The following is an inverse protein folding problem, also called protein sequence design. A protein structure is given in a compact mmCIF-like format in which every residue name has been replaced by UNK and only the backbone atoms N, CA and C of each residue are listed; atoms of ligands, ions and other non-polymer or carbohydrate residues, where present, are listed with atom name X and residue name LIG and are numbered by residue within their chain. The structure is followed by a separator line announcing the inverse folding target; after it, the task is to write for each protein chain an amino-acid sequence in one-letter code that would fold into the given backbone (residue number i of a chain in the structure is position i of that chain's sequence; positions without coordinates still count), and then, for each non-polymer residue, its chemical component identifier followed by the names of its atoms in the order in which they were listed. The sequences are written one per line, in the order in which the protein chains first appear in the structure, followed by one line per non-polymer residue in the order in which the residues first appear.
data_IF_150493668441
#
_entry.id   IF_150493668441
#
_cell.length_a   1.000
_cell.length_b   1.000
_cell.length_c   1.000
_cell.angle_alpha   90.00
_cell.angle_beta   90.00
_cell.angle_gamma   90.00
#
_symmetry.space_group_name_H-M   'P 1'
#
loop_
_entity.id
_entity.type
_entity.pdbx_description
1 polymer ?
#
# COMPACT_ATOMS: atom_id res chain seq x y z
N UNK A 1 21.55 -12.90 33.35
CA UNK A 1 20.88 -12.90 34.69
C UNK A 1 21.29 -12.83 35.86
N UNK A 2 22.02 -14.09 36.03
CA UNK A 2 22.81 -14.83 37.34
C UNK A 2 23.54 -13.89 37.14
N UNK A 3 25.03 -13.40 36.41
CA UNK A 3 25.78 -12.54 36.32
C UNK A 3 25.15 -11.59 36.43
N UNK A 4 24.40 -10.69 36.33
CA UNK A 4 24.10 -9.87 36.04
C UNK A 4 23.82 -9.60 37.67
N UNK A 5 23.25 -10.44 38.48
CA UNK A 5 22.75 -10.33 40.01
C UNK A 5 23.77 -10.19 40.76
N UNK A 6 24.73 -11.46 40.32
CA UNK A 6 26.29 -11.32 40.82
C UNK A 6 26.91 -9.88 40.85
N UNK A 7 27.13 -9.14 39.90
CA UNK A 7 27.76 -8.53 39.76
C UNK A 7 27.14 -6.79 39.93
N UNK A 8 25.81 -6.91 40.10
CA UNK A 8 25.33 -5.84 41.03
C UNK A 8 24.98 -5.84 42.34
N UNK A 9 24.97 -6.93 42.81
CA UNK A 9 25.18 -7.59 44.56
C UNK A 9 23.27 -7.66 45.10
N UNK A 10 23.09 -8.53 44.17
CA UNK A 10 21.00 -8.27 44.06
C UNK A 10 21.21 -9.52 43.43
N UNK A 11 19.88 -10.03 44.08
CA UNK A 11 18.58 -11.18 43.76
C UNK A 11 18.58 -11.55 42.62
N UNK A 12 18.32 -12.54 41.66
CA UNK A 12 18.08 -12.94 40.86
C UNK A 12 16.58 -11.95 40.47
N UNK A 13 15.26 -12.36 41.76
CA UNK A 13 14.23 -11.24 41.36
C UNK A 13 14.62 -10.07 41.68
N UNK A 14 15.19 -9.36 42.08
CA UNK A 14 15.49 -7.80 41.32
C UNK A 14 15.87 -7.26 39.87
N UNK A 15 16.88 -8.20 39.77
CA UNK A 15 17.47 -8.23 38.58
C UNK A 15 15.98 -8.08 37.46
N UNK A 16 14.95 -9.50 37.68
CA UNK A 16 13.77 -9.40 37.00
C UNK A 16 13.05 -8.45 36.81
N UNK A 17 12.80 -8.03 38.36
CA UNK A 17 11.80 -6.60 38.51
C UNK A 17 12.15 -5.31 37.76
N UNK A 18 14.11 -5.15 37.43
CA UNK A 18 14.36 -3.84 37.27
C UNK A 18 14.53 -4.08 35.60
N UNK A 19 14.28 -5.49 35.09
CA UNK A 19 14.59 -5.53 33.47
C UNK A 19 12.89 -5.35 33.23
N UNK A 20 11.99 -6.13 33.75
CA UNK A 20 10.85 -5.88 33.45
C UNK A 20 10.29 -4.73 33.98
N UNK A 21 10.62 -3.36 33.74
CA UNK A 21 10.33 -2.43 34.74
C UNK A 21 9.32 -2.46 35.80
N UNK A 22 9.58 -3.20 36.67
CA UNK A 22 8.32 -3.53 37.50
C UNK A 22 8.06 -2.53 38.57
N UNK A 23 7.29 -2.14 39.48
CA UNK A 23 7.24 -1.14 40.26
C UNK A 23 8.03 -1.79 41.47
N UNK A 24 8.30 -1.12 42.54
CA UNK A 24 9.03 -0.81 43.99
C UNK A 24 10.24 -1.89 43.82
N UNK A 25 11.36 -1.23 43.14
CA UNK A 25 12.36 -1.50 43.08
C UNK A 25 12.76 0.24 43.72
N UNK A 26 14.24 0.45 44.50
CA UNK A 26 14.75 1.47 44.63
C UNK A 26 14.90 2.18 43.29
N UNK A 27 15.09 2.89 43.27
CA UNK A 27 16.32 4.12 42.17
C UNK A 27 17.77 3.69 42.56
N UNK A 28 18.51 3.72 43.35
CA UNK A 28 19.88 2.98 43.50
C UNK A 28 20.01 1.39 43.56
N UNK A 29 18.81 0.94 42.97
CA UNK A 29 19.34 -0.70 42.93
C UNK A 29 18.79 -0.70 41.30
N UNK A 30 18.26 -0.17 40.66
CA UNK A 30 17.89 0.14 39.47
C UNK A 30 19.04 0.33 38.62
N UNK A 31 19.60 1.70 39.03
CA UNK A 31 21.12 1.83 38.69
C UNK A 31 22.39 1.10 38.78
N UNK A 32 22.35 0.25 39.84
CA UNK A 32 23.02 -0.46 40.03
C UNK A 32 22.94 -1.69 38.90
N UNK A 33 21.91 -2.21 39.06
CA UNK A 33 21.66 -3.00 37.81
C UNK A 33 21.64 -2.48 36.41
N UNK A 34 21.08 -1.45 36.25
CA UNK A 34 21.47 -1.28 34.88
C UNK A 34 22.76 -0.87 34.27
N UNK A 35 24.15 -0.25 35.50
CA UNK A 35 24.96 -0.84 35.22
C UNK A 35 25.90 -1.68 34.90
N UNK A 36 25.24 -2.96 35.64
CA UNK A 36 25.96 -4.20 35.56
C UNK A 36 25.28 -4.69 34.38
N UNK A 37 24.22 -4.24 33.79
CA UNK A 37 23.56 -5.33 32.17
C UNK A 37 24.86 -4.54 31.06
N UNK A 38 24.77 -3.14 31.40
CA UNK A 38 25.67 -2.09 30.40
C UNK A 38 27.51 -3.03 30.53
N UNK A 39 27.87 -3.09 32.02
CA UNK A 39 29.13 -3.44 32.13
C UNK A 39 29.64 -5.23 31.27
N UNK A 40 28.23 -5.82 31.38
CA UNK A 40 28.33 -7.06 30.85
C UNK A 40 27.90 -7.60 29.78
N UNK A 41 27.19 -6.07 28.79
CA UNK A 41 27.00 -6.19 27.67
C UNK A 41 25.62 -7.41 27.33
N UNK A 42 25.33 -7.16 28.43
CA UNK A 42 23.60 -8.41 29.05
C UNK A 42 22.69 -7.78 28.49
N UNK A 43 22.10 -8.46 27.26
CA UNK A 43 20.81 -8.18 26.53
C UNK A 43 19.59 -9.42 26.99
N UNK A 44 18.63 -8.78 27.94
CA UNK A 44 17.39 -9.48 28.32
C UNK A 44 16.91 -10.54 27.03
N UNK A 45 16.86 -11.55 27.38
CA UNK A 45 16.09 -12.78 26.12
C UNK A 45 14.11 -12.25 26.05
N UNK A 46 14.03 -11.60 24.88
CA UNK A 46 12.64 -11.57 24.89
C UNK A 46 11.94 -12.30 24.99
N UNK A 47 12.39 -13.29 24.49
CA UNK A 47 11.93 -14.92 24.42
C UNK A 47 11.57 -15.56 25.62
N UNK A 48 12.39 -15.10 26.76
CA UNK A 48 12.03 -16.11 27.37
C UNK A 48 11.15 -15.02 28.87
N UNK A 49 11.15 -13.62 28.36
CA UNK A 49 10.39 -12.46 28.99
C UNK A 49 8.43 -12.75 28.43
N UNK A 50 8.69 -13.22 27.37
CA UNK A 50 6.87 -14.06 26.73
C UNK A 50 6.35 -14.48 27.13
N UNK A 51 7.51 -15.80 27.26
CA UNK A 51 7.31 -16.94 28.09
C UNK A 51 6.63 -17.35 29.33
N UNK A 52 7.22 -16.00 29.75
CA UNK A 52 6.46 -16.00 31.32
C UNK A 52 5.56 -15.05 31.68
N UNK A 53 5.28 -14.17 30.81
CA UNK A 53 3.85 -13.54 30.50
C UNK A 53 2.92 -14.51 30.22
N UNK A 54 1.62 -14.41 31.43
CA UNK A 54 0.30 -15.11 30.43
C UNK A 54 -0.08 -14.90 29.33
N UNK A 55 0.19 -15.80 27.92
CA UNK A 55 -0.50 -15.71 26.82
C UNK A 55 0.50 -15.59 25.63
N UNK A 56 1.01 -16.13 24.88
CA UNK A 56 1.44 -16.59 24.19
C UNK A 56 2.41 -15.60 22.76
N UNK A 57 1.65 -14.22 22.76
CA UNK A 57 2.43 -12.86 22.55
C UNK A 57 3.78 -12.70 21.96
N UNK A 58 4.27 -12.99 20.90
CA UNK A 58 5.63 -12.57 20.13
C UNK A 58 6.38 -11.60 20.42
N UNK A 59 5.25 -10.35 20.34
CA UNK A 59 5.35 -8.96 19.86
C UNK A 59 5.71 -8.62 18.70
N UNK A 60 5.41 -9.59 17.59
CA UNK A 60 5.81 -9.31 16.49
C UNK A 60 3.99 -9.34 15.04
N UNK A 61 4.20 -8.62 14.59
CA UNK A 61 2.65 -8.74 13.19
C UNK A 61 3.82 -8.97 11.95
N UNK A 62 3.08 -9.59 10.78
CA UNK A 62 3.44 -9.67 9.34
C UNK A 62 2.83 -8.73 8.84
N UNK A 63 3.52 -8.31 8.19
CA UNK A 63 2.96 -7.31 7.00
C UNK A 63 3.25 -7.92 5.40
N UNK A 64 2.62 -8.67 4.79
CA UNK A 64 2.56 -9.27 3.26
C UNK A 64 2.14 -8.67 2.06
N UNK A 65 2.73 -8.02 1.51
CA UNK A 65 3.20 -7.07 0.48
C UNK A 65 3.48 -6.83 -0.73
N UNK A 66 2.83 -6.39 -2.33
CA UNK A 66 3.40 -7.28 -3.22
C UNK A 66 4.56 -7.08 -3.65
N UNK A 67 4.98 -5.98 -3.19
CA UNK A 67 6.93 -5.54 -3.62
C UNK A 67 6.74 -4.64 -3.05
N UNK A 68 7.95 -4.33 -1.76
CA UNK A 68 8.89 -3.60 -1.48
C UNK A 68 9.32 -2.19 -2.20
N UNK A 69 9.42 -2.19 -3.05
CA UNK A 69 10.26 -1.93 -4.10
C UNK A 69 9.01 -0.48 -4.50
N UNK A 70 7.62 -0.73 -4.56
CA UNK A 70 6.75 0.38 -4.78
C UNK A 70 6.25 1.16 -3.47
N UNK A 71 6.52 2.66 -3.92
CA UNK A 71 6.16 3.44 -3.01
C UNK A 71 5.45 3.48 -2.18
N UNK A 72 4.19 3.01 -2.46
CA UNK A 72 2.70 2.80 -2.33
C UNK A 72 3.04 2.25 -0.89
N UNK A 73 3.63 0.92 -0.90
CA UNK A 73 3.93 -0.11 0.13
C UNK A 73 4.89 0.72 0.99
N UNK A 74 6.20 1.44 0.76
CA UNK A 74 7.12 2.12 1.68
C UNK A 74 6.21 2.89 2.76
N UNK A 75 4.95 3.80 2.26
CA UNK A 75 4.26 4.55 3.11
C UNK A 75 3.12 3.75 4.25
N UNK A 76 2.54 2.18 3.32
CA UNK A 76 1.87 1.81 4.02
C UNK A 76 2.32 1.55 5.11
N UNK A 77 3.91 0.50 5.26
CA UNK A 77 4.06 0.15 6.08
C UNK A 77 4.98 1.23 7.41
N UNK A 78 5.11 2.86 7.22
CA UNK A 78 5.34 3.48 8.15
C UNK A 78 3.97 4.08 9.08
N UNK A 79 2.26 3.62 8.25
CA UNK A 79 1.40 3.59 8.96
C UNK A 79 1.40 2.34 9.93
N UNK A 80 1.79 1.66 9.27
CA UNK A 80 1.44 0.14 10.46
C UNK A 80 2.55 0.45 11.30
N UNK A 81 3.79 0.77 10.88
CA UNK A 81 4.54 0.76 12.20
C UNK A 81 4.74 2.02 13.59
N UNK A 82 3.66 2.84 12.94
CA UNK A 82 3.28 3.63 13.71
C UNK A 82 2.34 3.17 14.76
N UNK A 83 1.31 2.72 14.70
CA UNK A 83 0.48 2.01 15.33
C UNK A 83 1.31 0.59 16.12
N UNK A 84 1.74 -0.08 15.52
CA UNK A 84 2.54 -1.28 16.13
C UNK A 84 3.77 -0.68 17.51
N UNK A 85 4.25 0.50 16.73
CA UNK A 85 4.92 0.88 18.08
C UNK A 85 4.69 1.37 18.98
N UNK A 86 3.05 2.14 19.46
CA UNK A 86 2.32 2.43 20.18
C UNK A 86 1.93 0.97 20.90
N UNK A 87 1.56 0.08 20.46
CA UNK A 87 1.47 -1.21 21.46
C UNK A 87 2.80 -2.19 21.39
N UNK A 88 3.74 -1.38 21.46
CA UNK A 88 4.92 -2.35 21.65
C UNK A 88 5.53 -3.42 20.12
N UNK A 89 5.10 -3.56 19.48
CA UNK A 89 4.98 -4.17 18.58
C UNK A 89 6.16 -4.28 17.61
N UNK A 90 6.62 -4.93 16.90
CA UNK A 90 7.94 -5.10 15.60
C UNK A 90 6.76 -5.70 14.57
N UNK A 91 7.19 -5.10 13.15
CA UNK A 91 6.42 -5.39 11.88
C UNK A 91 7.46 -6.35 11.17
N UNK A 92 7.30 -7.25 10.70
CA UNK A 92 7.55 -7.78 9.48
C UNK A 92 7.50 -7.78 8.33
N UNK A 93 7.83 -7.22 7.56
CA UNK A 93 7.38 -7.15 6.05
C UNK A 93 8.14 -7.74 5.18
N UNK A 94 7.56 -7.78 4.39
CA UNK A 94 8.02 -9.06 3.12
C UNK A 94 7.30 -8.67 1.51
N UNK A 95 8.05 -9.17 0.80
CA UNK A 95 7.59 -9.01 -0.86
C UNK A 95 6.92 -10.29 -1.13
N UNK A 96 5.55 -10.78 -1.63
CA UNK A 96 4.62 -11.86 -2.30
C UNK A 96 5.02 -11.90 -3.82
N UNK A 97 5.96 -11.24 -4.46
CA UNK A 97 5.64 -10.42 -5.65
C UNK A 97 4.68 -10.75 -6.54
N UNK A 98 3.05 -10.70 -6.08
CA UNK A 98 2.06 -10.90 -6.41
C UNK A 98 1.48 -11.85 -7.18
N UNK A 99 2.05 -13.01 -6.41
CA UNK A 99 1.84 -14.42 -6.71
C UNK A 99 1.78 -15.58 -5.27
N UNK A 100 0.96 -16.61 -5.97
CA UNK A 100 0.24 -17.11 -4.89
C UNK A 100 1.94 -17.99 -3.61
N UNK A 101 2.60 -18.57 -4.71
CA UNK A 101 4.09 -18.99 -4.42
C UNK A 101 4.58 -18.01 -3.64
N UNK A 102 4.49 -16.76 -3.36
CA UNK A 102 5.78 -16.16 -2.89
C UNK A 102 4.71 -15.92 -1.80
N UNK A 103 3.59 -15.41 -1.86
CA UNK A 103 2.71 -15.45 -0.60
C UNK A 103 2.89 -16.39 0.37
N UNK A 104 2.44 -17.67 -0.43
CA UNK A 104 2.99 -19.11 1.28
C UNK A 104 4.15 -19.04 1.86
N UNK A 105 4.90 -18.93 0.91
CA UNK A 105 6.25 -19.03 1.61
C UNK A 105 6.79 -17.81 2.64
N UNK A 106 5.95 -16.77 2.12
CA UNK A 106 6.33 -16.04 3.18
C UNK A 106 5.65 -15.88 4.48
N UNK A 107 3.92 -16.29 3.87
CA UNK A 107 2.78 -16.45 5.34
C UNK A 107 3.86 -17.72 6.29
N UNK A 108 4.70 -18.82 5.09
CA UNK A 108 5.09 -19.95 6.36
C UNK A 108 6.00 -19.32 7.10
N UNK A 109 6.86 -18.42 6.88
CA UNK A 109 7.78 -17.73 7.12
C UNK A 109 7.21 -16.94 8.53
N UNK A 110 6.38 -16.46 8.55
CA UNK A 110 5.53 -15.52 9.94
C UNK A 110 5.11 -16.69 10.53
N UNK A 111 4.47 -17.51 10.39
CA UNK A 111 3.98 -18.61 10.79
C UNK A 111 5.06 -19.16 11.93
N UNK A 112 6.67 -19.88 10.95
CA UNK A 112 7.52 -19.81 11.65
C UNK A 112 8.15 -19.42 12.77
N UNK A 113 8.07 -17.95 12.66
CA UNK A 113 8.29 -16.58 13.36
C UNK A 113 7.37 -16.32 14.51
N UNK A 114 6.36 -17.23 14.44
CA UNK A 114 4.90 -16.99 15.28
C UNK A 114 4.59 -15.64 15.52
N UNK A 115 4.11 -15.07 14.32
CA UNK A 115 3.47 -14.16 14.35
C UNK A 115 2.23 -13.64 15.04
N UNK A 116 2.32 -12.16 15.79
CA UNK A 116 0.46 -12.98 16.06
C UNK A 116 -0.81 -12.64 15.61
N UNK A 117 -0.20 -11.88 14.42
CA UNK A 117 -1.74 -11.58 13.84
C UNK A 117 -0.65 -10.90 11.75
N UNK A 118 -1.46 -11.06 11.52
CA UNK A 118 -0.73 -10.74 9.67
C UNK A 118 -1.85 -9.39 9.10
N UNK A 119 -1.07 -8.81 8.16
CA UNK A 119 -1.60 -7.76 7.64
C UNK A 119 -1.25 -8.00 6.22
N UNK A 120 -2.06 -8.50 5.50
CA UNK A 120 -2.07 -9.32 3.93
C UNK A 120 -2.31 -8.75 2.61
N UNK A 121 -1.70 -7.83 1.73
CA UNK A 121 -2.45 -8.18 0.19
C UNK A 121 -2.60 -9.35 -0.41
N UNK A 122 -3.46 -9.88 -0.76
CA UNK A 122 -3.63 -11.05 -1.10
C UNK A 122 -3.10 -11.39 -2.25
N UNK A 123 -2.82 -12.56 -3.21
CA UNK A 123 -2.52 -12.62 -4.21
C UNK A 123 -3.66 -13.10 -5.40
N UNK A 124 -4.66 -13.04 -4.87
CA UNK A 124 -5.69 -13.42 -5.42
C UNK A 124 -6.83 -14.17 -4.84
N UNK A 125 -7.64 -14.62 -5.23
CA UNK A 125 -8.96 -14.82 -4.52
C UNK A 125 -8.81 -16.94 -3.60
N UNK A 126 -7.15 -17.52 -4.54
CA UNK A 126 -6.74 -18.87 -4.00
C UNK A 126 -5.92 -18.22 -2.58
N UNK A 127 -6.21 -17.95 -1.48
CA UNK A 127 -5.56 -17.92 -0.39
C UNK A 127 -4.17 -18.60 0.24
N UNK A 128 -4.31 -20.18 -0.34
CA UNK A 128 -3.13 -21.06 0.37
C UNK A 128 -2.98 -21.34 1.60
N UNK A 129 -1.47 -20.92 2.07
CA UNK A 129 -1.70 -21.27 3.41
C UNK A 129 -1.83 -19.83 4.31
N UNK A 130 -2.33 -18.80 3.70
CA UNK A 130 -3.13 -17.46 4.27
C UNK A 130 -4.10 -18.05 4.70
N UNK A 131 -5.04 -18.79 4.02
CA UNK A 131 -6.70 -19.09 4.54
C UNK A 131 -6.36 -20.32 5.62
N UNK A 132 -5.51 -21.60 5.38
CA UNK A 132 -5.48 -22.27 6.78
C UNK A 132 -5.33 -21.16 7.95
N UNK A 133 -4.18 -20.28 7.77
CA UNK A 133 -4.00 -19.62 9.01
C UNK A 133 -5.17 -18.75 9.43
N UNK A 134 -6.17 -18.36 8.93
CA UNK A 134 -7.56 -17.75 9.28
C UNK A 134 -8.41 -18.63 9.55
N UNK A 135 -8.41 -19.46 9.23
CA UNK A 135 -9.25 -20.82 9.52
C UNK A 135 -8.99 -21.46 11.08
N UNK A 136 -7.01 -21.35 11.66
CA UNK A 136 -6.73 -21.55 12.64
C UNK A 136 -7.22 -20.39 13.78
N UNK A 137 -7.73 -19.56 13.30
CA UNK A 137 -8.30 -18.14 14.54
C UNK A 137 -7.21 -17.20 14.31
N UNK A 138 -5.34 -16.88 13.57
CA UNK A 138 -4.72 -16.16 13.47
C UNK A 138 -5.49 -14.82 12.86
N UNK A 139 -5.52 -13.73 13.70
CA UNK A 139 -5.77 -12.26 13.57
C UNK A 139 -5.11 -12.35 11.73
N UNK A 140 -6.06 -11.77 10.75
CA UNK A 140 -6.17 -11.05 9.54
C UNK A 140 -6.60 -10.09 9.36
N UNK A 141 -5.77 -8.95 8.39
CA UNK A 141 -6.60 -7.74 8.06
C UNK A 141 -6.04 -8.07 6.93
N UNK A 142 -6.89 -7.46 5.98
CA UNK A 142 -6.98 -7.71 4.13
C UNK A 142 -6.19 -5.67 4.05
N UNK A 143 -5.52 -6.11 3.08
CA UNK A 143 -5.19 -4.56 2.59
C UNK A 143 -5.66 -4.49 1.39
N UNK A 144 -6.19 -3.35 0.52
CA UNK A 144 -6.40 -3.38 -1.23
C UNK A 144 -7.20 -4.76 -2.05
N UNK A 145 -7.16 -5.56 -1.78
CA UNK A 145 -7.51 -6.70 -2.52
C UNK A 145 -8.50 -7.40 -1.25
N UNK A 146 -9.90 -8.00 -1.66
CA UNK A 146 -11.41 -8.26 -1.26
C UNK A 146 -10.99 -9.39 -1.98
N UNK A 147 -10.75 -10.97 -1.36
CA UNK A 147 -11.22 -12.29 -1.62
C UNK A 147 -12.25 -12.36 -1.63
N UNK A 148 -12.69 -13.01 -2.17
CA UNK A 148 -14.41 -13.70 -2.55
C UNK A 148 -14.43 -14.72 -1.25
N UNK A 149 -16.05 -14.87 -0.68
CA UNK A 149 -16.16 -15.39 -0.05
C UNK A 149 -15.57 -15.88 1.39
N UNK A 150 -14.22 -14.93 1.93
CA UNK A 150 -13.84 -14.94 3.20
C UNK A 150 -14.35 -13.86 4.20
N UNK A 151 -14.92 -13.82 5.38
CA UNK A 151 -14.77 -12.96 6.45
C UNK A 151 -13.68 -12.32 7.25
N UNK A 152 -12.83 -11.45 6.51
CA UNK A 152 -11.99 -11.04 7.17
C UNK A 152 -11.93 -9.63 7.17
N UNK A 153 -11.66 -8.52 8.78
CA UNK A 153 -11.41 -7.40 8.04
C UNK A 153 -10.71 -6.63 6.98
N UNK A 154 -10.99 -5.61 6.17
CA UNK A 154 -10.54 -5.36 4.86
C UNK A 154 -9.94 -3.61 4.92
N UNK A 155 -9.31 -3.38 4.73
CA UNK A 155 -9.33 -1.58 4.20
C UNK A 155 -8.41 -1.53 2.75
N UNK A 156 -9.16 -0.91 1.84
CA UNK A 156 -8.57 -0.39 0.58
C UNK A 156 -8.75 1.22 0.47
N UNK A 157 -8.59 1.19 -0.54
CA UNK A 157 -8.85 2.56 -1.59
C UNK A 157 -10.12 2.42 -2.23
N UNK A 158 -10.89 3.80 -2.72
CA UNK A 158 -12.21 3.54 -3.86
C UNK A 158 -11.53 4.02 -4.76
N UNK A 159 -10.90 2.64 -5.03
CA UNK A 159 -10.01 2.34 -6.45
C UNK A 159 -11.42 2.88 -7.80
N UNK A 160 -12.53 2.49 -7.69
CA UNK A 160 -13.66 2.89 -8.97
C UNK A 160 -13.87 4.26 -8.77
N UNK A 161 -14.16 5.08 -7.20
CA UNK A 161 -14.73 6.11 -7.48
C UNK A 161 -13.57 7.25 -7.65
N UNK A 162 -12.34 6.46 -7.43
CA UNK A 162 -11.32 7.38 -8.02
C UNK A 162 -11.00 7.57 -9.10
N UNK A 163 -11.07 6.49 -9.68
CA UNK A 163 -10.88 6.90 -11.51
C UNK A 163 -12.36 7.50 -12.02
N UNK A 164 -13.77 7.01 -11.08
CA UNK A 164 -14.39 8.43 -11.89
C UNK A 164 -14.04 9.78 -11.53
N UNK A 165 -13.79 10.06 -10.70
CA UNK A 165 -13.52 11.51 -10.55
C UNK A 165 -12.13 11.67 -11.26
N UNK A 166 -11.28 10.77 -11.12
CA UNK A 166 -10.43 11.25 -11.96
C UNK A 166 -10.64 11.44 -13.57
N UNK A 167 -11.24 10.43 -14.21
CA UNK A 167 -12.12 11.02 -15.84
C UNK A 167 -13.12 12.09 -15.17
N UNK A 168 -13.99 12.45 -14.74
CA UNK A 168 -14.59 13.16 -14.38
C UNK A 168 -13.17 15.03 -14.63
N UNK A 169 -12.98 14.77 -13.91
CA UNK A 169 -11.67 16.15 -14.19
C UNK A 169 -11.13 16.19 -15.27
N UNK A 170 -10.96 15.16 -16.20
CA UNK A 170 -10.59 15.20 -17.43
C UNK A 170 -11.97 15.51 -18.40
N UNK A 171 -12.90 15.42 -17.83
CA UNK A 171 -13.93 15.63 -19.06
C UNK A 171 -14.27 17.03 -18.60
N UNK A 172 -14.72 17.28 -17.41
CA UNK A 172 -15.01 18.70 -16.83
C UNK A 172 -13.70 19.83 -17.61
N UNK A 173 -12.81 19.23 -17.83
CA UNK A 173 -11.69 20.26 -18.75
C UNK A 173 -11.81 20.20 -20.44
N UNK A 174 -13.10 19.47 -20.96
CA UNK A 174 -13.60 19.23 -22.57
C UNK A 174 -12.86 18.39 -23.03
N UNK A 175 -12.30 17.30 -22.16
CA UNK A 175 -11.19 15.91 -23.28
C UNK A 175 -12.82 14.93 -23.12
N UNK A 176 -12.67 14.33 -24.32
CA UNK A 176 -13.13 13.63 -24.48
C UNK A 176 -12.51 12.00 -25.66
N UNK A 177 -11.50 12.70 -26.00
CA UNK A 177 -10.47 11.62 -26.51
C UNK A 177 -9.54 11.71 -25.58
N UNK A 178 -9.65 10.46 -24.40
CA UNK A 178 -8.69 10.08 -23.45
C UNK A 178 -8.01 8.77 -23.14
N UNK A 179 -6.79 8.95 -23.75
CA UNK A 179 -6.17 7.14 -23.30
C UNK A 179 -5.83 6.91 -21.90
N UNK A 180 -6.61 5.44 -21.77
CA UNK A 180 -6.23 5.18 -20.50
C UNK A 180 -5.28 3.87 -20.15
N UNK A 181 -4.31 4.38 -19.45
CA UNK A 181 -3.22 2.98 -19.22
C UNK A 181 -3.38 2.50 -18.11
N UNK A 182 -3.50 1.61 -17.47
CA UNK A 182 -3.09 0.48 -16.71
C UNK A 182 -2.94 -1.15 -16.33
N UNK A 183 -2.77 -1.00 -15.51
CA UNK A 183 -2.01 -2.94 -15.18
C UNK A 183 -3.36 -3.67 -15.92
N UNK A 184 -2.87 -5.15 -15.84
CA UNK A 184 -3.78 -6.12 -16.27
C UNK A 184 -5.11 -6.23 -15.28
N UNK A 185 -5.97 -5.92 -16.03
CA UNK A 185 -7.59 -6.59 -15.52
C UNK A 185 -7.75 -7.84 -14.53
N UNK A 186 -6.52 -8.61 -14.46
CA UNK A 186 -6.51 -10.37 -13.67
C UNK A 186 -6.23 -9.03 -12.23
N UNK A 187 -5.65 -7.81 -11.79
CA UNK A 187 -4.97 -7.57 -10.55
C UNK A 187 -6.84 -6.68 -10.83
N UNK A 188 -7.12 -7.18 -9.00
CA UNK A 188 -8.07 -6.71 -8.64
C UNK A 188 -8.83 -5.08 -8.88
N UNK A 189 -7.64 -3.99 -7.98
CA UNK A 189 -7.40 -2.48 -7.62
C UNK A 189 -7.76 -1.88 -9.60
N UNK A 190 -6.86 -2.82 -10.71
CA UNK A 190 -6.79 -2.35 -12.02
C UNK A 190 -8.41 -2.57 -12.77
N UNK A 191 -8.62 -3.74 -12.58
CA UNK A 191 -9.89 -3.71 -13.07
C UNK A 191 -10.79 -2.97 -12.63
N UNK A 192 -11.26 -2.35 -11.37
CA UNK A 192 -12.40 -1.22 -10.89
C UNK A 192 -11.61 0.28 -11.08
N UNK A 193 -10.30 -0.05 -11.31
CA UNK A 193 -9.80 1.47 -11.81
C UNK A 193 -10.56 1.49 -13.92
N UNK A 194 -10.18 0.62 -14.39
CA UNK A 194 -10.80 0.40 -15.73
C UNK A 194 -12.28 0.54 -15.57
N UNK A 195 -13.06 -0.09 -14.98
CA UNK A 195 -14.42 0.21 -14.79
C UNK A 195 -14.82 1.39 -14.47
N UNK A 196 -14.37 2.35 -13.58
CA UNK A 196 -14.63 3.69 -13.22
C UNK A 196 -14.43 4.63 -14.27
N UNK A 197 -13.36 4.52 -15.20
CA UNK A 197 -12.96 5.02 -16.09
C UNK A 197 -13.76 5.12 -17.20
N UNK A 198 -14.31 3.84 -17.45
CA UNK A 198 -15.19 3.55 -18.51
C UNK A 198 -16.78 3.99 -18.46
N UNK A 199 -17.12 4.05 -17.23
CA UNK A 199 -18.42 4.48 -16.28
C UNK A 199 -18.81 5.72 -16.43
N UNK A 200 -17.30 6.21 -15.67
CA UNK A 200 -17.16 7.98 -16.24
C UNK A 200 -17.57 8.34 -17.39
N UNK A 201 -16.97 8.03 -18.46
CA UNK A 201 -16.73 8.44 -20.24
C UNK A 201 -18.13 7.75 -20.63
N UNK A 202 -19.35 6.98 -20.56
CA UNK A 202 -20.26 6.58 -20.74
C UNK A 202 -20.73 7.75 -19.83
N UNK A 203 -20.69 8.25 -18.55
CA UNK A 203 -22.06 9.20 -18.20
C UNK A 203 -22.28 10.71 -19.23
N UNK A 204 -20.32 10.53 -19.62
CA UNK A 204 -20.33 11.94 -20.65
C UNK A 204 -20.69 11.46 -21.64
N UNK A 205 -21.53 10.62 -22.14
CA UNK A 205 -21.84 10.61 -23.39
C UNK A 205 -20.97 10.00 -24.95
N UNK A 206 -19.57 9.73 -24.06
CA UNK A 206 -18.33 8.99 -24.68
C UNK A 206 -18.24 7.57 -24.46
N UNK A 207 -18.77 7.24 -25.96
CA UNK A 207 -18.44 5.67 -26.11
C UNK A 207 -16.94 5.70 -26.28
N UNK A 208 -15.91 4.26 -25.60
CA UNK A 208 -14.54 4.25 -25.54
C UNK A 208 -13.90 3.17 -26.23
N UNK A 209 -13.51 3.60 -27.59
CA UNK A 209 -13.01 2.93 -28.58
C UNK A 209 -11.58 1.75 -27.47
N UNK A 210 -11.98 0.54 -27.66
CA UNK A 210 -10.67 -0.36 -27.19
C UNK A 210 -9.32 0.19 -27.53
N UNK A 211 -9.08 0.72 -28.62
CA UNK A 211 -7.65 1.34 -29.09
C UNK A 211 -7.01 2.17 -27.94
N UNK A 212 -8.20 2.97 -27.40
CA UNK A 212 -8.07 4.00 -26.00
C UNK A 212 -7.58 3.36 -24.96
N UNK A 213 -7.70 2.05 -24.30
CA UNK A 213 -7.50 1.29 -23.30
C UNK A 213 -5.93 0.52 -23.63
N UNK A 214 -5.20 0.72 -22.79
CA UNK A 214 -3.37 0.07 -22.93
C UNK A 214 -3.46 -0.43 -21.79
N UNK A 215 -3.73 -1.91 -21.27
CA UNK A 215 -3.74 -2.87 -20.28
C UNK A 215 -2.36 -3.82 -20.64
N UNK A 216 -1.72 -3.76 -19.24
CA UNK A 216 -0.35 -4.67 -18.93
C UNK A 216 0.56 -4.56 -18.04
N UNK A 217 0.97 -5.81 -17.75
CA UNK A 217 2.08 -5.84 -16.65
C UNK A 217 3.56 -5.59 -17.27
N UNK A 218 3.90 -4.00 -17.30
CA UNK A 218 5.21 -4.14 -16.95
C UNK A 218 6.14 -2.88 -16.48
N UNK A 219 7.23 -3.19 -16.68
CA UNK A 219 8.26 -2.09 -15.86
C UNK A 219 7.95 -0.72 -16.31
N UNK A 220 8.28 0.43 -15.18
CA UNK A 220 8.63 1.76 -15.65
C UNK A 220 8.84 2.41 -16.95
N UNK A 221 10.61 1.79 -17.48
CA UNK A 221 10.84 1.68 -18.87
C UNK A 221 9.86 1.50 -20.31
N UNK A 222 9.43 0.28 -19.82
CA UNK A 222 8.67 -0.51 -21.48
C UNK A 222 7.25 0.63 -20.90
N UNK A 223 6.75 0.67 -19.96
CA UNK A 223 5.76 2.06 -19.92
C UNK A 223 6.34 3.38 -20.75
N UNK A 224 7.18 3.56 -20.67
CA UNK A 224 7.82 4.82 -21.33
C UNK A 224 7.80 4.48 -22.84
N UNK A 225 7.83 3.36 -23.11
CA UNK A 225 8.43 2.77 -24.58
C UNK A 225 6.96 2.57 -25.17
N UNK A 226 6.04 2.37 -24.72
CA UNK A 226 4.80 1.88 -25.15
C UNK A 226 3.93 3.07 -25.14
N UNK A 227 4.11 4.35 -24.47
CA UNK A 227 3.44 5.16 -24.34
C UNK A 227 3.95 6.11 -25.57
N UNK A 228 5.14 6.58 -25.17
CA UNK A 228 6.06 6.92 -26.44
C UNK A 228 5.74 6.52 -28.28
N UNK A 229 5.01 5.23 -28.50
CA UNK A 229 4.85 4.49 -29.57
C UNK A 229 3.30 4.80 -29.75
N UNK A 230 2.68 4.89 -28.66
CA UNK A 230 1.30 5.06 -28.72
C UNK A 230 0.76 6.51 -29.23
N UNK A 231 1.91 7.28 -28.48
CA UNK A 231 1.46 8.99 -28.84
C UNK A 231 2.33 9.16 -30.53
N UNK A 232 2.75 8.64 -31.09
CA UNK A 232 3.72 9.10 -32.07
C UNK A 232 2.42 8.39 -33.41
N UNK A 233 1.45 8.01 -33.03
CA UNK A 233 -0.02 7.34 -33.73
C UNK A 233 -0.94 8.17 -33.92
N UNK A 234 -1.20 8.69 -35.31
CA UNK A 234 -2.47 9.47 -35.03
C UNK A 234 -3.99 9.00 -35.50
N UNK A 235 -4.49 9.26 -35.03
CA UNK A 235 -4.91 10.88 -33.83
C UNK A 235 -4.36 10.46 -32.39
N UNK A 236 -3.12 11.41 -32.04
CA UNK A 236 -3.09 11.10 -30.49
C UNK A 236 -3.96 11.34 -29.52
N UNK A 237 -4.06 10.95 -28.45
CA UNK A 237 -5.53 11.32 -27.61
C UNK A 237 -5.30 12.81 -26.89
N UNK A 238 -6.48 13.31 -26.66
CA UNK A 238 -6.10 14.76 -26.15
C UNK A 238 -5.64 14.83 -24.39
N UNK A 239 -5.68 13.67 -23.99
CA UNK A 239 -5.42 13.50 -22.02
C UNK A 239 -5.18 11.94 -22.35
N UNK A 240 -4.30 11.65 -21.05
CA UNK A 240 -3.79 10.27 -20.62
C UNK A 240 -4.15 10.39 -18.98
N UNK A 241 -5.16 9.00 -18.91
CA UNK A 241 -5.07 8.50 -17.37
C UNK A 241 -4.11 7.37 -17.16
N UNK A 242 -3.69 7.75 -16.56
CA UNK A 242 -2.44 6.75 -15.89
C UNK A 242 -2.48 6.00 -14.68
N UNK A 243 -2.80 5.19 -14.94
CA UNK A 243 -3.98 4.06 -13.50
C UNK A 243 -3.25 3.72 -12.36
N UNK A 244 -1.73 3.95 -12.02
CA UNK A 244 -0.44 3.20 -11.59
C UNK A 244 0.43 4.34 -11.38
N UNK A 245 1.20 4.39 -10.48
CA UNK A 245 2.41 5.21 -10.13
C UNK A 245 3.34 4.75 -11.10
N UNK A 246 4.01 3.98 -11.44
CA UNK A 246 4.60 2.96 -12.34
C UNK A 246 4.18 3.98 -13.86
N UNK A 247 3.00 3.72 -14.16
CA UNK A 247 2.51 4.42 -15.84
C UNK A 247 2.88 5.46 -15.57
N UNK A 248 2.24 6.19 -14.71
CA UNK A 248 2.50 7.79 -14.41
C UNK A 248 3.84 8.05 -14.64
N UNK A 249 4.88 8.11 -14.25
CA UNK A 249 6.24 7.78 -14.39
C UNK A 249 6.43 7.64 -16.05
N UNK A 250 6.55 6.34 -16.38
CA UNK A 250 6.70 6.30 -18.08
C UNK A 250 5.93 7.45 -18.79
N UNK A 251 4.33 8.12 -18.40
CA UNK A 251 3.86 8.67 -19.41
C UNK A 251 4.08 10.18 -19.07
N UNK A 252 4.97 10.39 -17.74
CA UNK A 252 5.64 12.38 -17.49
C UNK A 252 6.98 11.74 -18.22
N UNK A 253 7.41 10.60 -18.56
CA UNK A 253 8.91 10.62 -19.02
C UNK A 253 8.45 10.78 -20.42
N UNK A 254 7.38 10.13 -21.17
CA UNK A 254 6.73 9.93 -22.63
C UNK A 254 6.50 11.74 -23.15
N UNK A 255 5.83 11.96 -22.38
CA UNK A 255 5.08 13.41 -22.13
C UNK A 255 6.54 14.30 -22.97
N UNK A 256 7.15 14.52 -21.74
CA UNK A 256 8.65 15.09 -21.93
C UNK A 256 9.35 15.00 -22.58
N UNK A 257 9.61 13.49 -23.41
CA UNK A 257 10.92 13.38 -24.06
C UNK A 257 10.01 14.09 -25.89
N UNK A 258 8.93 13.68 -26.21
CA UNK A 258 8.01 14.54 -26.90
C UNK A 258 7.95 15.47 -27.26
N UNK A 259 7.66 16.57 -26.00
CA UNK A 259 7.43 18.19 -25.67
C UNK A 259 5.90 18.10 -26.01
N UNK A 260 5.17 17.33 -25.35
CA UNK A 260 3.60 16.98 -25.51
C UNK A 260 3.11 17.52 -23.66
N UNK A 261 3.71 17.44 -22.67
CA UNK A 261 3.68 17.88 -21.71
C UNK A 261 2.69 19.15 -20.95
N UNK A 262 2.72 19.98 -22.07
CA UNK A 262 1.55 21.32 -22.02
C UNK A 262 0.59 21.37 -23.08
N UNK A 263 0.73 20.15 -23.87
CA UNK A 263 -0.60 19.89 -24.91
C UNK A 263 -1.50 18.84 -24.81
N UNK A 264 -0.99 17.59 -23.86
CA UNK A 264 -1.48 16.38 -23.61
C UNK A 264 -1.98 16.58 -22.16
N UNK A 265 -3.37 16.32 -21.79
CA UNK A 265 -3.46 16.85 -20.01
C UNK A 265 -3.25 15.12 -19.98
N UNK A 266 -2.62 15.14 -18.93
CA UNK A 266 -2.16 14.22 -17.72
C UNK A 266 -2.56 14.29 -16.32
N UNK A 267 -3.33 13.10 -16.00
CA UNK A 267 -3.75 12.48 -14.61
C UNK A 267 -3.90 11.28 -14.07
N UNK A 268 -3.26 11.24 -12.98
CA UNK A 268 -2.47 10.11 -12.32
C UNK A 268 -3.60 9.38 -11.71
N UNK A 269 -3.74 8.21 -11.29
CA UNK A 269 -3.88 7.66 -9.71
C UNK A 269 -2.69 7.17 -9.10
N UNK A 270 -2.90 6.84 -7.90
CA UNK A 270 -1.59 7.17 -7.11
C UNK A 270 -0.65 8.92 -7.26
N UNK A 271 -0.10 9.32 -5.61
CA UNK A 271 0.78 9.87 -6.01
C UNK A 271 2.11 9.54 -5.87
N UNK A 272 2.87 10.49 -6.62
CA UNK A 272 4.26 9.87 -7.07
C UNK A 272 4.98 11.22 -6.20
N UNK A 273 6.15 11.04 -6.08
CA UNK A 273 7.74 11.92 -5.35
C UNK A 273 7.91 12.54 -6.75
N UNK A 274 7.71 13.72 -6.48
CA UNK A 274 8.38 15.19 -7.20
C UNK A 274 7.64 15.38 -8.21
N UNK A 275 5.78 15.01 -8.14
CA UNK A 275 4.86 15.25 -9.17
C UNK A 275 4.46 16.30 -9.17
N UNK A 276 4.23 17.49 -7.87
CA UNK A 276 4.43 18.50 -8.02
C UNK A 276 5.86 19.73 -8.52
N UNK A 277 7.00 18.79 -8.65
CA UNK A 277 8.40 20.00 -9.25
C UNK A 277 8.23 19.61 -10.82
N UNK A 278 7.77 18.75 -11.34
CA UNK A 278 7.54 18.91 -13.07
C UNK A 278 6.57 19.49 -13.69
N UNK A 279 6.85 20.22 -14.71
CA UNK A 279 6.01 21.51 -15.42
C UNK A 279 5.62 20.79 -16.46
N UNK A 280 4.33 20.91 -16.65
CA UNK A 280 2.97 21.49 -15.20
C UNK A 280 3.27 19.78 -14.45
N UNK A 281 3.02 20.32 -13.13
CA UNK A 281 2.65 19.63 -11.83
C UNK A 281 1.55 18.17 -12.32
N UNK A 282 2.10 17.20 -12.06
CA UNK A 282 0.68 15.41 -11.86
C UNK A 282 -0.44 15.96 -11.41
N UNK A 283 -1.72 16.22 -11.73
CA UNK A 283 -2.66 16.14 -11.14
C UNK A 283 -3.22 14.89 -11.09
N UNK A 284 -3.31 14.40 -10.04
CA UNK A 284 -3.10 13.27 -9.48
C UNK A 284 -4.27 12.93 -8.38
N UNK A 285 -5.50 11.06 -8.36
CA UNK A 285 -5.81 10.89 -7.02
C UNK A 285 -5.12 10.22 -6.78
N UNK A 286 -4.19 10.86 -5.20
CA UNK A 286 -3.85 9.79 -4.50
C UNK A 286 -4.54 8.89 -3.58
N UNK A 287 -3.80 7.50 -2.91
CA UNK A 287 -4.54 6.47 -2.33
C UNK A 287 -4.25 6.43 -0.84
N UNK A 288 -3.79 7.44 -0.21
CA UNK A 288 -3.31 7.48 1.16
C UNK A 288 -3.11 6.34 1.95
N UNK A 289 -1.45 5.82 0.89
CA UNK A 289 -1.24 4.76 1.83
C UNK A 289 -0.95 4.47 3.30
N UNK A 290 -0.69 5.69 3.98
CA UNK A 290 0.01 5.42 5.08
C UNK A 290 -1.21 5.44 5.87
N UNK A 291 -2.59 6.24 5.60
CA UNK A 291 -3.81 6.43 6.64
C UNK A 291 -4.32 4.65 6.09
N UNK A 292 -4.18 4.01 5.32
CA UNK A 292 -4.69 3.00 4.74
C UNK A 292 -3.47 1.75 5.81
N UNK A 293 -2.47 1.64 6.13
CA UNK A 293 -1.60 1.13 6.73
C UNK A 293 -2.17 1.43 8.22
N UNK A 294 -2.39 2.61 8.53
CA UNK A 294 -2.63 2.75 9.97
C UNK A 294 -3.91 2.26 10.41
N UNK A 295 -4.97 2.44 9.45
CA UNK A 295 -6.55 1.64 9.89
C UNK A 295 -6.19 -0.01 9.50
N UNK A 296 -5.20 -0.57 8.88
CA UNK A 296 -4.82 -1.68 8.84
C UNK A 296 -4.56 -2.56 10.38
N UNK A 297 -3.57 -1.24 10.99
CA UNK A 297 -3.30 -1.69 12.02
C UNK A 297 -3.66 -1.50 13.04
N UNK A 298 -4.91 -1.06 13.39
CA UNK A 298 -5.63 -0.49 14.12
C UNK A 298 -6.37 -1.44 14.21
N UNK A 299 -7.08 -2.00 13.15
CA UNK A 299 -8.18 -3.29 13.26
C UNK A 299 -7.74 -4.50 13.41
N UNK A 300 -6.17 -4.92 13.40
CA UNK A 300 -5.84 -5.95 13.44
C UNK A 300 -5.41 -5.88 14.86
N UNK A 301 -4.79 -4.80 15.43
CA UNK A 301 -4.67 -4.39 17.18
C UNK A 301 -6.18 -4.57 18.30
N UNK A 302 -7.28 -4.33 17.46
CA UNK A 302 -8.53 -4.83 17.97
C UNK A 302 -8.62 -6.27 17.91
N UNK A 303 -8.66 -6.57 16.80
CA UNK A 303 -8.00 -8.23 17.14
C UNK A 303 -7.60 -8.84 17.73
N UNK A 304 -6.61 -8.66 17.66
CA UNK A 304 -5.06 -9.41 19.17
C UNK A 304 -5.72 -8.72 20.17
N UNK A 305 -6.42 -7.74 20.78
CA UNK A 305 -7.33 -7.87 21.95
C UNK A 305 -8.64 -8.26 22.48
N UNK A 306 -9.02 -9.25 21.39
CA UNK A 306 -9.95 -10.24 21.71
C UNK A 306 -11.22 -9.88 21.08
N UNK A 307 -11.39 -8.25 20.25
CA UNK A 307 -12.31 -7.95 19.82
C UNK A 307 -13.18 -9.08 18.93
N UNK A 308 -14.65 -9.57 19.05
CA UNK A 308 -15.37 -10.42 18.66
C UNK A 308 -16.73 -9.94 17.57
N UNK A 309 -16.26 -8.64 17.03
CA UNK A 309 -17.25 -7.79 15.68
C UNK A 309 -17.25 -8.46 14.68
N UNK A 310 -17.81 -8.09 14.00
CA UNK A 310 -18.14 -8.51 12.80
C UNK A 310 -17.66 -8.00 11.85
N UNK A 311 -16.64 -8.73 10.83
CA UNK A 311 -15.58 -7.87 9.80
C UNK A 311 -16.17 -6.72 9.34
N UNK A 312 -15.00 -5.72 9.66
CA UNK A 312 -15.61 -4.34 9.03
C UNK A 312 -14.62 -4.76 7.64
N UNK A 313 -15.47 -3.77 6.81
CA UNK A 313 -15.19 -3.29 5.78
C UNK A 313 -14.93 -1.82 5.31
N UNK A 314 -13.31 -0.93 5.41
CA UNK A 314 -13.14 0.40 5.90
C UNK A 314 -12.63 1.09 3.81
N UNK A 315 -13.40 1.97 3.09
CA UNK A 315 -13.34 2.19 1.74
C UNK A 315 -12.44 3.95 2.26
N UNK A 316 -11.28 3.82 1.77
CA UNK A 316 -11.04 5.41 1.46
C UNK A 316 -10.73 6.06 0.62
N UNK A 317 -11.60 6.92 0.18
CA UNK A 317 -11.49 7.92 -0.72
C UNK A 317 -11.07 9.11 -1.06
N UNK A 318 -10.37 9.39 -1.98
CA UNK A 318 -9.41 10.29 -1.79
C UNK A 318 -10.34 11.95 -3.58
N UNK A 319 -9.84 12.53 -3.05
CA UNK A 319 -10.42 14.04 -3.75
C UNK A 319 -8.93 13.72 -4.98
N UNK A 320 -9.04 14.83 -5.94
CA UNK A 320 -8.52 14.84 -6.64
C UNK A 320 -7.79 16.26 -6.13
N UNK A 321 -6.19 16.04 -6.51
CA UNK A 321 -5.31 16.95 -6.20
C UNK A 321 -4.96 17.63 -8.12
N UNK A 322 -5.60 18.62 -8.35
CA UNK A 322 -4.99 19.72 -9.43
C UNK A 322 -3.69 19.99 -9.05
N UNK A 323 -2.65 20.04 -10.05
CA UNK A 323 -1.46 20.49 -9.95
C UNK A 323 -1.20 20.89 -11.86
N UNK A 324 -1.99 21.14 -12.51
CA UNK A 324 -1.73 21.59 -13.50
C UNK A 324 -1.88 20.99 -15.00
N UNK A 325 -1.46 19.57 -14.82
CA UNK A 325 -1.25 18.96 -16.28
C UNK A 325 -2.67 18.27 -16.36
N UNK A 326 -3.53 18.03 -15.30
CA UNK A 326 -5.35 17.65 -15.56
C UNK A 326 -5.79 18.74 -16.12
N UNK A 327 -5.39 19.93 -16.05
CA UNK A 327 -5.92 21.17 -16.16
C UNK A 327 -5.92 21.85 -17.81
N UNK A 328 -4.96 21.17 -18.40
CA UNK A 328 -4.71 21.46 -19.71
C UNK A 328 -5.49 21.20 -20.50
N UNK A 329 -5.86 22.56 -21.63
CA UNK A 329 -7.55 21.80 -22.41
C UNK A 329 -7.30 21.24 -23.65
N UNK A 330 -7.60 20.39 -24.53
CA UNK A 330 -8.08 19.95 -25.90
C UNK A 330 -7.64 21.18 -26.90
N UNK A 331 -6.21 21.20 -27.23
CA UNK A 331 -6.37 21.71 -28.76
C UNK A 331 -7.24 21.86 -29.60
N UNK A 332 -7.83 23.21 -30.72
CA UNK A 332 -9.26 23.07 -31.53
C UNK A 332 -9.43 21.83 -32.01
N UNK A 333 -9.99 21.31 -32.63
CA UNK A 333 -10.14 20.18 -33.14
C UNK A 333 -10.23 20.32 -34.39
N UNK A 334 -9.23 19.64 -35.37
CA UNK A 334 -8.70 19.63 -36.95
C UNK A 334 -9.63 18.79 -36.89
N UNK A 335 -10.39 19.74 -37.65
CA UNK A 335 -11.92 19.23 -38.79
C UNK A 335 -11.21 18.69 -39.75
N UNK A 336 -11.06 17.30 -40.50
CA UNK A 336 -10.46 16.43 -41.58
C UNK A 336 -11.30 17.07 -42.43
N UNK A 337 -10.72 17.87 -43.53
CA UNK A 337 -11.40 18.39 -44.17
C UNK A 337 -12.05 16.64 -45.04
N UNK A 338 -13.37 16.21 -45.41
CA UNK A 338 -13.55 15.79 -46.04
C UNK A 338 -13.76 15.64 -47.47
N UNK A 339 -12.95 15.38 -48.20
CA UNK A 339 -12.82 15.93 -49.18
C UNK A 339 -13.31 14.93 -49.92
N UNK A 340 -14.43 16.04 -50.99
CA UNK A 340 -15.44 15.48 -51.74
C UNK A 340 -15.04 14.92 -53.01
#
# INVERSE_FOLDING_TARGET
MRDVASRAGVSFKTVSRVVNREPGVSPDLVKRVKDAISLLGYRPDDRARHLRQSGRQTGAIGFALVDVGNQFFSWTIRGIEEVARQHGYLVLAGSTYGNLVGQDQLIETFVARRVDGIIAVPSGNDLGVLGHEIERGTPVVFLDLEPEHVAVDLVRSDHHGGAVLATKHLVAHGHRDIAFFGDTTEIFSAKLRLAGFRDAMRDAGVDVADQRVVTGQHATAEWQEIITGYLKVSPAPTAIFSAQNFITVGAAHALHALGLAHKIAHISFDDIDFADLVQPGITVVPQQPWDLGRQAAELLFQRLAGADAPPVREIISSPVIARGSGEIRPGPVRRSKRSA
#
